data_IF_032945224464
#
_entry.id   IF_032945224464
#
_cell.length_a   1.000
_cell.length_b   1.000
_cell.length_c   1.000
_cell.angle_alpha   90.00
_cell.angle_beta   90.00
_cell.angle_gamma   90.00
#
_symmetry.space_group_name_H-M   'P 1'
#
loop_
_entity.id
_entity.type
_entity.pdbx_description
1 polymer ?
#
# COMPACT_ATOMS: atom_id res chain seq x y z
N UNK A 1 -22.74 -15.15 -3.74
CA UNK A 1 -22.62 -13.88 -3.19
C UNK A 1 -21.56 -13.71 -2.11
N UNK A 2 -21.57 -14.25 -1.25
CA UNK A 2 -20.62 -14.03 -0.01
C UNK A 2 -18.92 -13.69 -0.84
N UNK A 3 -18.55 -15.06 -1.62
CA UNK A 3 -17.33 -14.75 -2.18
C UNK A 3 -16.97 -13.56 -3.01
N UNK A 4 -17.34 -12.73 -3.67
CA UNK A 4 -17.34 -11.75 -4.22
C UNK A 4 -17.03 -10.02 -3.46
N UNK A 5 -17.79 -10.26 -2.60
CA UNK A 5 -17.74 -9.10 -1.22
C UNK A 5 -16.52 -9.47 -0.50
N UNK A 6 -15.93 -10.36 -0.63
CA UNK A 6 -14.69 -10.81 0.47
C UNK A 6 -14.08 -10.71 -0.98
N UNK A 7 -13.45 -10.59 -2.15
CA UNK A 7 -12.55 -10.64 -3.00
C UNK A 7 -12.25 -8.83 -3.35
N UNK A 8 -13.73 -7.86 -2.98
CA UNK A 8 -13.89 -6.72 -3.14
C UNK A 8 -12.83 -5.91 -1.69
N UNK A 9 -13.29 -6.50 -0.70
CA UNK A 9 -12.16 -6.27 0.22
C UNK A 9 -10.69 -6.63 -0.12
N UNK A 10 -9.85 -7.52 -0.25
CA UNK A 10 -8.65 -8.06 -0.75
C UNK A 10 -8.07 -7.08 -1.62
N UNK A 11 -8.69 -6.56 -2.63
CA UNK A 11 -9.05 -5.31 -3.84
C UNK A 11 -8.84 -3.92 -3.09
N UNK A 12 -9.76 -3.83 -2.22
CA UNK A 12 -9.14 -2.59 -1.28
C UNK A 12 -7.93 -2.73 -0.68
N UNK A 13 -8.02 -3.45 0.25
CA UNK A 13 -6.44 -3.99 0.86
C UNK A 13 -5.42 -3.87 -0.01
N UNK A 14 -5.18 -4.70 -1.40
CA UNK A 14 -4.14 -4.12 -2.00
C UNK A 14 -4.22 -2.93 -2.80
N UNK A 15 -5.21 -2.20 -2.99
CA UNK A 15 -5.06 -0.71 -3.19
C UNK A 15 -4.53 0.11 -2.23
N UNK A 16 -5.23 0.43 -0.73
CA UNK A 16 -4.19 0.29 0.12
C UNK A 16 -2.54 0.66 0.23
N UNK A 17 -2.26 -0.59 -0.32
CA UNK A 17 -0.89 -1.46 -0.44
C UNK A 17 -0.06 -0.12 -1.36
N UNK A 18 -0.66 -0.44 -2.43
CA UNK A 18 -0.25 0.39 -3.44
C UNK A 18 -0.16 2.18 -2.94
N UNK A 19 -1.16 2.46 -1.97
CA UNK A 19 -1.11 4.00 -1.92
C UNK A 19 0.07 4.22 -0.80
N UNK A 20 0.10 3.26 0.31
CA UNK A 20 0.88 3.66 1.25
C UNK A 20 2.69 3.47 0.46
N UNK A 21 2.99 2.98 -0.63
CA UNK A 21 4.23 2.61 -1.40
C UNK A 21 4.04 4.04 -2.24
N UNK A 22 3.05 4.51 -2.93
CA UNK A 22 3.48 6.13 -3.07
C UNK A 22 3.53 7.07 -2.41
N UNK A 23 2.46 7.01 -1.39
CA UNK A 23 2.44 8.36 -0.81
C UNK A 23 4.37 8.17 0.48
N UNK A 24 4.71 7.00 0.54
CA UNK A 24 5.96 7.46 1.34
C UNK A 24 6.97 7.18 0.43
N UNK A 25 6.79 6.87 -0.60
CA UNK A 25 8.08 7.10 -1.89
C UNK A 25 8.08 8.65 -2.75
N UNK A 26 6.95 8.65 -3.32
CA UNK A 26 6.72 9.84 -4.14
C UNK A 26 6.49 11.24 -3.41
N UNK A 27 5.63 10.98 -1.87
CA UNK A 27 4.73 11.97 -1.60
C UNK A 27 3.25 12.05 -2.27
N UNK A 28 2.36 12.48 -1.33
CA UNK A 28 0.92 12.60 -1.64
C UNK A 28 0.62 13.71 -0.97
N UNK A 29 -0.20 14.89 -2.06
CA UNK A 29 -0.99 15.99 -1.28
C UNK A 29 0.41 16.83 0.12
N UNK A 30 -0.62 16.20 0.97
CA UNK A 30 -0.20 16.53 2.45
C UNK A 30 0.46 15.99 2.82
N UNK A 31 1.60 14.83 2.48
CA UNK A 31 2.42 14.24 3.23
C UNK A 31 3.51 13.57 2.39
N UNK A 32 4.60 14.32 2.72
CA UNK A 32 5.89 14.32 1.79
C UNK A 32 6.44 12.51 2.01
N UNK A 33 7.07 12.51 1.01
CA UNK A 33 7.85 11.27 1.42
C UNK A 33 8.94 10.81 2.54
N UNK A 34 8.73 9.63 3.04
CA UNK A 34 9.85 9.60 4.41
C UNK A 34 10.77 10.06 4.54
N UNK A 35 11.38 9.80 3.54
CA UNK A 35 13.00 10.25 3.85
C UNK A 35 13.24 12.32 4.16
N UNK A 36 11.42 12.79 4.44
CA UNK A 36 11.83 14.53 4.33
C UNK A 36 12.23 15.38 3.18
N UNK A 37 12.20 15.06 2.28
CA UNK A 37 11.80 15.68 0.89
C UNK A 37 11.04 16.27 0.68
N UNK A 38 10.71 17.52 0.10
CA UNK A 38 9.13 18.04 -0.72
C UNK A 38 8.33 16.97 -1.01
N UNK A 39 6.89 16.92 -0.87
CA UNK A 39 6.11 16.15 -2.13
C UNK A 39 6.40 16.93 -3.43
N UNK A 40 6.70 15.85 -4.35
CA UNK A 40 6.74 16.13 -6.03
C UNK A 40 5.38 16.84 -6.35
N UNK A 41 5.06 17.78 -6.16
CA UNK A 41 4.45 18.55 -6.72
C UNK A 41 4.60 19.19 -8.04
N UNK A 42 5.79 18.64 -8.59
CA UNK A 42 6.18 19.31 -10.19
C UNK A 42 6.10 18.81 -11.10
N UNK A 43 5.43 17.10 -11.02
CA UNK A 43 5.08 16.06 -12.71
C UNK A 43 4.20 15.80 -12.51
N UNK A 44 3.37 15.30 -11.69
CA UNK A 44 1.93 14.69 -11.81
C UNK A 44 0.98 14.92 -11.57
N UNK A 45 -0.17 14.79 -12.24
CA UNK A 45 -1.54 15.54 -12.23
C UNK A 45 -2.14 14.98 -10.78
N UNK A 46 -3.82 15.28 -11.05
CA UNK A 46 -4.58 14.61 -9.92
C UNK A 46 -4.10 12.85 -9.51
N UNK A 47 -4.13 13.05 -8.11
CA UNK A 47 -3.74 11.89 -7.30
C UNK A 47 -5.34 11.03 -8.25
N UNK A 48 -4.76 9.88 -8.60
CA UNK A 48 -5.76 9.21 -9.46
C UNK A 48 -7.00 7.93 -7.79
N UNK A 49 -6.16 8.23 -6.78
CA UNK A 49 -6.17 7.23 -5.83
C UNK A 49 -6.64 7.87 -4.44
N UNK A 50 -6.81 9.52 -4.63
CA UNK A 50 -7.35 10.48 -3.75
C UNK A 50 -7.69 10.57 -2.53
N UNK A 51 -8.94 9.41 -2.43
CA UNK A 51 -9.74 9.84 -1.40
C UNK A 51 -8.89 8.34 -0.46
N UNK A 52 -8.54 7.28 -1.28
CA UNK A 52 -7.50 6.38 -0.54
C UNK A 52 -6.52 6.65 -0.12
N UNK A 53 -5.08 7.43 -0.79
CA UNK A 53 -4.32 8.35 -0.29
C UNK A 53 -4.42 9.12 0.91
N UNK A 54 -5.61 10.14 0.87
CA UNK A 54 -6.25 10.90 1.90
C UNK A 54 -6.66 10.41 3.28
N UNK A 55 -7.25 9.06 3.16
CA UNK A 55 -7.41 8.61 4.28
C UNK A 55 -6.14 7.73 4.43
N UNK A 56 -5.02 7.48 3.90
CA UNK A 56 -3.91 6.80 5.08
C UNK A 56 -3.06 7.98 5.16
N UNK A 57 -3.25 9.33 4.57
CA UNK A 57 -2.05 10.36 5.02
C UNK A 57 -2.56 10.70 6.62
N UNK A 58 -4.30 10.86 6.65
CA UNK A 58 -4.48 11.28 7.97
C UNK A 58 -4.27 9.80 9.09
N UNK A 59 -4.05 8.66 8.75
CA UNK A 59 -3.71 7.65 9.86
C UNK A 59 -1.89 7.84 9.99
N UNK A 60 -1.29 8.19 8.65
CA UNK A 60 0.43 8.91 9.11
C UNK A 60 0.24 9.80 9.81
N UNK A 61 -0.23 11.05 9.72
CA UNK A 61 -0.34 11.87 10.55
C UNK A 61 -0.17 11.68 11.79
N UNK A 62 -1.47 11.26 12.07
CA UNK A 62 -2.23 10.83 13.54
C UNK A 62 -1.12 9.98 14.32
N UNK A 63 -0.80 8.81 13.65
CA UNK A 63 0.87 7.81 14.29
C UNK A 63 2.06 8.56 14.22
N UNK A 64 2.54 9.57 13.59
CA UNK A 64 3.53 10.42 13.99
C UNK A 64 3.41 11.45 15.24
N UNK A 65 2.15 11.72 16.06
CA UNK A 65 2.08 12.77 16.59
C UNK A 65 1.38 12.03 18.18
N UNK A 66 0.69 10.54 17.64
CA UNK A 66 -0.22 10.22 18.78
C UNK A 66 0.88 9.66 19.84
N UNK A 67 0.42 10.38 21.20
CA UNK A 67 1.15 9.79 22.61
C UNK A 67 0.90 8.50 23.02
N UNK A 68 -0.81 8.20 22.40
CA UNK A 68 -0.89 6.67 22.92
C UNK A 68 -0.51 5.59 22.24
N UNK A 69 0.61 5.28 21.14
CA UNK A 69 1.28 4.31 20.38
C UNK A 69 1.99 3.61 20.80
N UNK A 70 2.32 4.22 22.37
CA UNK A 70 3.70 3.22 22.81
C UNK A 70 2.90 2.25 24.10
N UNK A 71 1.00 2.92 24.62
CA UNK A 71 0.68 2.31 25.41
C UNK A 71 -0.56 1.35 25.04
N UNK A 72 -0.20 0.46 23.78
CA UNK A 72 -1.07 -0.43 23.42
C UNK A 72 -2.07 -0.06 22.31
N UNK A 73 -1.65 1.77 22.03
CA UNK A 73 -2.31 2.26 20.77
C UNK A 73 -3.71 2.23 20.88
N UNK A 74 -3.87 3.72 20.48
CA UNK A 74 -5.68 3.81 19.97
C UNK A 74 -5.97 3.19 18.36
N UNK A 75 -7.20 2.94 18.00
CA UNK A 75 -8.08 2.66 16.98
C UNK A 75 -7.48 2.89 15.71
N UNK A 76 -6.99 3.68 15.78
CA UNK A 76 -6.30 4.59 14.25
C UNK A 76 -5.22 4.38 14.56
N UNK A 77 -3.99 3.96 15.72
CA UNK A 77 -2.76 3.69 15.43
C UNK A 77 -2.92 1.89 14.94
N UNK A 78 -3.73 1.53 15.77
CA UNK A 78 -3.66 0.22 15.85
C UNK A 78 -4.16 -0.45 13.89
N UNK A 79 -5.02 0.37 13.20
CA UNK A 79 -5.14 0.19 11.88
C UNK A 79 -4.02 0.77 11.05
N UNK A 80 -3.42 2.01 11.48
CA UNK A 80 -2.29 2.20 10.30
C UNK A 80 -0.88 0.79 10.67
N UNK A 81 -0.89 0.43 12.29
CA UNK A 81 -0.16 -0.57 12.30
C UNK A 81 -0.25 -1.89 11.76
N UNK A 82 -1.45 -2.58 11.42
CA UNK A 82 -1.59 -3.69 11.03
C UNK A 82 -1.32 -3.27 9.64
N UNK A 83 -2.22 -2.49 9.11
CA UNK A 83 -1.45 -2.01 7.39
C UNK A 83 0.05 -1.77 7.20
N UNK A 84 0.61 -1.47 8.59
CA UNK A 84 2.58 -1.78 7.69
C UNK A 84 2.98 -2.48 8.25
N UNK A 85 2.51 -3.76 8.98
CA UNK A 85 2.67 -4.91 8.78
C UNK A 85 1.72 -5.67 7.85
N UNK A 86 0.78 -5.72 7.27
CA UNK A 86 0.86 -6.84 5.80
C UNK A 86 1.47 -5.79 4.89
N UNK A 87 2.14 -4.32 4.54
CA UNK A 87 3.35 -4.03 3.80
C UNK A 87 3.96 -4.87 4.19
N UNK A 88 4.82 -5.25 5.16
CA UNK A 88 6.19 -5.82 5.12
C UNK A 88 5.55 -7.02 4.45
N UNK A 89 4.98 -8.12 4.86
CA UNK A 89 4.38 -9.33 4.42
C UNK A 89 4.36 -10.15 3.11
N UNK A 90 4.11 -9.05 2.35
CA UNK A 90 4.13 -8.79 0.77
C UNK A 90 5.38 -7.89 0.20
N UNK A 91 6.04 -7.09 0.99
CA UNK A 91 6.89 -6.23 0.09
C UNK A 91 8.30 -7.08 -0.16
N UNK A 92 8.42 -7.29 -1.61
CA UNK A 92 9.37 -7.86 -2.01
C UNK A 92 10.61 -6.51 -2.67
N UNK A 93 10.58 -5.85 -2.28
CA UNK A 93 11.57 -5.12 -2.88
C UNK A 93 13.23 -5.04 -2.32
N UNK A 94 14.04 -5.23 -3.04
CA UNK A 94 15.19 -5.36 -2.87
C UNK A 94 16.50 -3.93 -1.89
N UNK A 95 15.77 -3.20 -2.26
CA UNK A 95 16.23 -2.25 -2.07
C UNK A 95 15.77 -1.35 -0.77
N UNK A 96 16.46 -0.41 0.15
CA UNK A 96 15.53 -0.18 1.58
C UNK A 96 14.40 0.49 1.59
N UNK A 97 13.07 -0.38 1.83
CA UNK A 97 11.89 0.33 1.30
C UNK A 97 11.40 1.03 2.51
N UNK A 98 10.80 2.66 1.96
CA UNK A 98 10.60 3.58 2.19
C UNK A 98 9.30 3.92 2.78
N UNK A 99 8.57 2.86 2.82
CA UNK A 99 7.55 2.81 3.99
C UNK A 99 7.81 2.50 5.33
N UNK A 100 7.18 2.94 6.48
CA UNK A 100 7.54 3.08 7.62
C UNK A 100 7.87 1.88 8.22
N UNK A 101 8.46 1.23 9.19
CA UNK A 101 8.65 0.01 10.10
C UNK A 101 8.77 -1.08 8.84
N UNK A 102 8.39 -1.10 7.61
CA UNK A 102 8.34 -2.04 6.57
C UNK A 102 9.91 -3.13 7.14
N UNK A 103 10.99 -2.80 7.30
CA UNK A 103 12.32 -3.45 7.26
C UNK A 103 12.01 -3.47 9.28
N UNK A 104 11.70 -3.12 10.09
CA UNK A 104 11.79 -3.76 11.30
C UNK A 104 10.64 -4.45 11.37
N UNK A 105 9.83 -5.05 10.66
CA UNK A 105 8.84 -5.87 10.38
C UNK A 105 9.32 -7.23 9.82
N UNK A 106 10.23 -6.93 8.68
CA UNK A 106 10.78 -8.00 7.95
C UNK A 106 11.42 -8.94 8.63
N UNK A 107 12.34 -7.90 9.22
CA UNK A 107 13.10 -8.82 10.90
C UNK A 107 12.88 -9.16 11.82
N UNK A 108 11.38 -9.12 12.01
CA UNK A 108 10.79 -9.67 13.46
C UNK A 108 10.15 -10.77 12.78
N UNK A 109 9.17 -10.87 11.55
CA UNK A 109 8.90 -11.59 10.75
C UNK A 109 9.79 -12.84 10.30
N UNK A 110 10.97 -12.76 10.11
CA UNK A 110 12.01 -13.73 9.98
C UNK A 110 11.99 -14.70 11.13
N UNK A 111 12.23 -14.26 12.14
CA UNK A 111 12.28 -14.99 13.51
C UNK A 111 10.77 -15.01 14.13
N UNK A 112 9.78 -14.73 13.76
CA UNK A 112 8.47 -14.97 14.10
C UNK A 112 7.42 -16.33 13.54
N UNK A 113 8.40 -16.44 12.27
CA UNK A 113 7.71 -17.47 10.97
C UNK A 113 7.14 -19.12 11.37
N UNK A 114 7.89 -19.37 12.88
CA UNK A 114 7.36 -20.45 13.48
C UNK A 114 5.91 -20.15 14.20
N UNK A 115 5.58 -19.07 14.45
CA UNK A 115 4.64 -19.01 15.46
C UNK A 115 3.42 -18.02 14.58
N UNK A 116 3.92 -18.08 13.67
CA UNK A 116 2.27 -17.02 12.56
C UNK A 116 1.19 -17.24 12.37
N UNK A 117 0.02 -16.82 12.90
CA UNK A 117 -1.16 -17.01 13.11
C UNK A 117 -2.11 -17.63 11.45
N UNK A 118 -2.46 -18.49 11.37
CA UNK A 118 -2.94 -19.71 10.01
C UNK A 118 -3.90 -18.56 9.38
N UNK A 119 -4.48 -17.48 9.93
CA UNK A 119 -5.70 -16.71 9.25
C UNK A 119 -4.95 -15.30 8.94
N UNK A 120 -3.52 -15.14 9.64
CA UNK A 120 -3.02 -13.82 9.12
C UNK A 120 -2.18 -14.47 7.35
N UNK A 121 -1.68 -15.80 7.83
CA UNK A 121 -1.06 -16.33 6.12
C UNK A 121 -2.18 -16.04 5.25
N UNK A 122 -3.44 -16.58 5.55
CA UNK A 122 -4.54 -16.60 4.51
C UNK A 122 -4.69 -15.40 4.38
N UNK A 123 -4.76 -14.69 5.12
CA UNK A 123 -4.93 -13.07 4.85
C UNK A 123 -3.83 -12.14 3.69
N UNK A 124 -2.34 -12.67 3.79
CA UNK A 124 -1.58 -12.07 3.07
C UNK A 124 -1.26 -12.87 1.69
N UNK A 125 -1.98 -14.25 1.77
CA UNK A 125 -2.02 -14.93 0.33
C UNK A 125 -3.47 -14.14 -0.49
N UNK A 126 -4.24 -14.03 0.12
CA UNK A 126 -5.46 -13.62 -1.08
C UNK A 126 -5.07 -12.11 -1.15
N UNK A 127 -4.43 -11.25 -0.60
CA UNK A 127 -3.88 -9.41 -0.89
C UNK A 127 -2.83 -9.91 -2.16
N UNK A 128 -1.93 -11.18 -1.84
CA UNK A 128 -0.88 -11.01 -2.80
C UNK A 128 -1.60 -11.61 -4.16
N UNK A 129 -2.92 -12.57 -4.31
CA UNK A 129 -3.34 -12.66 -5.19
C UNK A 129 -4.29 -11.69 -5.90
N UNK A 130 -4.77 -10.82 -5.07
CA UNK A 130 -5.68 -9.41 -5.67
C UNK A 130 -4.57 -8.59 -6.12
N UNK A 131 -3.63 -8.35 -5.99
CA UNK A 131 -2.36 -7.67 -6.67
C UNK A 131 -1.95 -7.89 -8.11
N UNK A 132 -1.68 -9.54 -7.93
CA UNK A 132 -1.42 -10.17 -9.33
C UNK A 132 -2.76 -10.55 -10.34
N UNK A 133 -4.23 -10.02 -9.49
CA UNK A 133 -5.28 -9.93 -10.65
C UNK A 133 -5.36 -8.80 -11.39
N UNK A 134 -4.91 -7.53 -10.25
CA UNK A 134 -5.43 -6.21 -10.24
C UNK A 134 -4.05 -5.55 -11.73
N UNK A 135 -2.82 -6.41 -11.64
CA UNK A 135 -1.73 -6.23 -12.18
C UNK A 135 -2.03 -6.74 -13.75
N UNK A 136 -2.44 -7.91 -13.62
CA UNK A 136 -3.29 -8.35 -14.88
C UNK A 136 -3.93 -7.78 -15.88
N UNK A 137 -5.35 -7.41 -15.15
CA UNK A 137 -6.07 -6.00 -15.48
C UNK A 137 -5.52 -4.72 -16.16
N UNK A 138 -4.24 -4.36 -15.80
CA UNK A 138 -3.60 -3.54 -15.69
C UNK A 138 -3.11 -3.53 -17.19
N UNK A 139 -2.26 -4.84 -17.63
CA UNK A 139 -1.75 -5.08 -18.80
C UNK A 139 -2.60 -5.45 -20.01
N UNK A 140 -3.47 -6.01 -19.68
CA UNK A 140 -5.15 -6.07 -20.96
C UNK A 140 -5.84 -4.95 -21.24
N UNK A 141 -5.51 -3.34 -20.24
CA UNK A 141 -5.96 -2.37 -21.27
C UNK A 141 -4.84 -1.46 -21.50
N UNK A 142 -3.66 -1.94 -21.36
CA UNK A 142 -2.60 -1.72 -22.42
C UNK A 142 -2.25 -1.85 -23.96
N UNK A 143 -2.58 -3.41 -23.86
CA UNK A 143 -2.78 -3.82 -24.99
C UNK A 143 -4.00 -3.67 -26.18
N UNK A 144 -5.19 -3.02 -25.77
CA UNK A 144 -6.06 -2.48 -26.70
C UNK A 144 -6.20 -1.11 -26.70
N UNK A 145 -4.72 -0.55 -27.31
CA UNK A 145 -5.01 1.08 -27.72
C UNK A 145 -4.19 0.62 -29.08
N UNK A 146 -5.28 0.70 -30.14
CA UNK A 146 -4.41 0.66 -31.42
C UNK A 146 -3.78 1.91 -31.59
N UNK A 147 -2.68 1.72 -31.51
CA UNK A 147 -1.88 2.53 -32.39
C UNK A 147 -2.23 3.34 -33.43
N UNK A 148 -2.68 4.60 -33.63
CA UNK A 148 -3.26 5.10 -33.97
C UNK A 148 -2.08 5.88 -35.02
N UNK A 149 -1.78 4.63 -36.43
CA UNK A 149 -1.20 5.20 -37.53
C UNK A 149 -1.53 6.60 -38.27
N UNK A 150 -0.90 7.20 -38.30
CA UNK A 150 -0.40 8.67 -39.33
C UNK A 150 -0.06 7.95 -40.80
N UNK A 151 -1.08 7.95 -41.95
CA UNK A 151 -0.49 8.04 -43.02
C UNK A 151 -1.01 9.16 -43.85
N UNK A 152 -0.33 9.61 -44.06
CA UNK A 152 -1.05 10.82 -44.60
C UNK A 152 0.50 11.08 -45.45
N UNK A 153 0.65 11.38 -47.20
CA UNK A 153 0.49 11.57 -47.87
C UNK A 153 1.06 12.13 -49.06
#
# INVERSE_FOLDING_TARGET
MRSRDEQGLYMELNEAMDCLEHICMEGCTTVGPHDGGPPNQTKKGPCQRYSTCMGLQLLIRHFATCGRKVHGGCSRCKRLWQLLRLHSSICERPEPCKVPLCEQFKMKLSVERKEEDGKWRLLVRKVVSAKAMSSLSQRETVELQPHKGCWVG
#
